data_IF_037493899813
#
_entry.id   IF_037493899813
#
_cell.length_a   1.000
_cell.length_b   1.000
_cell.length_c   1.000
_cell.angle_alpha   90.00
_cell.angle_beta   90.00
_cell.angle_gamma   90.00
#
_symmetry.space_group_name_H-M   'P 1'
#
loop_
_entity.id
_entity.type
_entity.pdbx_description
1 polymer ?
#
# COMPACT_ATOMS: atom_id res chain seq x y z
N UNK A 1 0.11 -17.92 -0.66
CA UNK A 1 0.07 -16.32 -0.87
C UNK A 1 -0.98 -15.79 -0.96
N UNK A 2 -1.93 -16.55 -1.83
CA UNK A 2 -3.04 -16.26 -3.17
C UNK A 2 -4.60 -15.78 -1.27
N UNK A 3 -4.51 -15.87 -0.49
CA UNK A 3 -5.43 -15.03 0.11
C UNK A 3 -4.55 -13.74 0.50
N UNK A 4 -3.81 -13.30 1.01
CA UNK A 4 -2.58 -12.32 1.14
C UNK A 4 -2.95 -11.21 0.29
N UNK A 5 -2.85 -12.43 -1.18
CA UNK A 5 -2.72 -11.38 -2.53
C UNK A 5 -3.99 -10.77 -2.91
N UNK A 6 -5.19 -11.26 -2.01
CA UNK A 6 -6.66 -11.20 -2.71
C UNK A 6 -6.72 -9.62 -2.16
N UNK A 7 -6.61 -9.87 -0.56
CA UNK A 7 -6.72 -8.68 0.21
C UNK A 7 -6.20 -7.66 -0.13
N UNK A 8 -4.76 -7.44 -0.29
CA UNK A 8 -3.69 -6.92 -0.51
C UNK A 8 -4.38 -5.77 -1.96
N UNK A 9 -4.66 -6.54 -3.06
CA UNK A 9 -5.33 -5.96 -4.22
C UNK A 9 -6.76 -5.75 -3.92
N UNK A 10 -7.70 -5.72 -3.17
CA UNK A 10 -8.84 -5.65 -2.75
C UNK A 10 -8.50 -4.09 -2.06
N UNK A 11 -7.84 -4.17 -0.80
CA UNK A 11 -7.48 -3.12 -0.26
C UNK A 11 -6.70 -1.70 -0.77
N UNK A 12 -5.78 -1.93 -2.00
CA UNK A 12 -5.38 -0.92 -2.48
C UNK A 12 -6.31 -0.92 -4.07
N UNK A 13 -7.54 -1.22 -4.12
CA UNK A 13 -8.57 -1.14 -5.14
C UNK A 13 -7.43 -1.46 -6.27
N UNK A 14 -6.78 -2.44 -6.33
CA UNK A 14 -5.85 -2.77 -7.91
C UNK A 14 -6.70 -3.09 -9.02
N UNK A 15 -7.42 -4.55 -8.24
CA UNK A 15 -8.46 -5.74 -9.16
C UNK A 15 -7.56 -6.36 -9.64
N UNK A 16 -6.13 -6.91 -9.36
CA UNK A 16 -5.49 -7.86 -9.78
C UNK A 16 -5.64 -9.11 -8.95
N UNK A 17 -5.79 -10.54 -9.76
CA UNK A 17 -6.05 -11.52 -8.65
C UNK A 17 -5.38 -12.91 -8.87
N UNK A 18 -5.36 -13.42 -7.61
CA UNK A 18 -4.41 -15.13 -8.06
C UNK A 18 -5.72 -16.25 -8.10
N UNK A 19 -5.23 -16.24 -9.60
CA UNK A 19 -6.42 -17.34 -10.13
C UNK A 19 -6.44 -19.01 -9.18
N UNK A 20 -5.78 -19.04 -8.68
CA UNK A 20 -5.75 -19.77 -7.66
C UNK A 20 -7.16 -20.21 -6.62
N UNK A 21 -7.68 -19.15 -6.40
CA UNK A 21 -8.30 -18.79 -5.35
C UNK A 21 -9.86 -18.38 -5.58
N UNK A 22 -10.79 -19.81 -5.53
CA UNK A 22 -12.05 -19.36 -5.80
C UNK A 22 -12.65 -18.57 -4.82
N UNK A 23 -12.74 -17.47 -4.86
CA UNK A 23 -13.66 -16.31 -4.80
C UNK A 23 -14.90 -16.08 -4.61
N UNK A 24 -15.62 -16.70 -5.27
CA UNK A 24 -17.13 -16.64 -5.81
C UNK A 24 -17.74 -17.41 -4.74
N UNK A 25 -17.30 -17.05 -3.18
CA UNK A 25 -18.27 -17.22 -1.83
C UNK A 25 -19.20 -16.47 -1.66
N UNK A 26 -20.34 -16.30 -0.35
CA UNK A 26 -20.85 -14.88 0.03
C UNK A 26 -19.97 -14.57 0.91
N UNK A 27 -19.02 -15.46 1.27
CA UNK A 27 -17.80 -15.19 2.41
C UNK A 27 -16.59 -14.08 1.86
N UNK A 28 -16.19 -13.99 0.67
CA UNK A 28 -15.04 -13.68 0.00
C UNK A 28 -15.30 -12.63 -0.43
N UNK A 29 -16.95 -12.51 -1.66
CA UNK A 29 -17.37 -11.71 -1.93
C UNK A 29 -17.68 -10.54 -0.79
N UNK A 30 -18.00 -10.71 0.39
CA UNK A 30 -19.07 -9.46 1.38
C UNK A 30 -17.32 -9.09 1.54
N UNK A 31 -16.53 -9.81 2.17
CA UNK A 31 -15.20 -9.39 2.98
C UNK A 31 -14.01 -8.84 2.03
N UNK A 32 -14.43 -8.77 0.97
CA UNK A 32 -13.55 -8.33 -0.35
C UNK A 32 -14.41 -6.66 -0.70
N UNK A 33 -15.78 -7.14 -0.71
CA UNK A 33 -16.41 -5.70 -0.65
C UNK A 33 -15.86 -4.46 0.23
N UNK A 34 -16.36 -4.96 1.50
CA UNK A 34 -15.74 -4.63 2.55
C UNK A 34 -14.34 -3.60 2.77
N UNK A 35 -13.66 -4.35 2.00
CA UNK A 35 -11.92 -3.43 2.30
C UNK A 35 -11.78 -3.12 0.99
N UNK A 36 -12.28 -3.34 -0.02
CA UNK A 36 -12.46 -2.18 -1.46
C UNK A 36 -13.00 -1.10 -1.22
N UNK A 37 -14.22 -0.99 0.16
CA UNK A 37 -15.54 0.38 0.29
C UNK A 37 -13.70 1.17 0.68
N UNK A 38 -13.27 0.50 2.28
CA UNK A 38 -12.13 1.24 3.38
C UNK A 38 -11.69 1.52 2.54
N UNK A 39 -10.94 0.72 1.42
CA UNK A 39 -9.32 1.24 0.60
C UNK A 39 -9.70 2.54 0.23
N UNK A 40 -10.69 2.54 -0.26
CA UNK A 40 -11.20 3.70 -1.27
C UNK A 40 -11.70 4.76 -0.70
N UNK A 41 -12.65 4.71 -0.05
CA UNK A 41 -13.32 6.07 0.83
C UNK A 41 -12.94 6.31 2.22
N UNK A 42 -12.34 5.35 2.90
CA UNK A 42 -11.64 5.51 4.27
C UNK A 42 -10.14 6.23 3.57
N UNK A 43 -9.75 6.39 2.32
CA UNK A 43 -8.67 7.44 2.24
C UNK A 43 -8.75 8.32 1.74
N UNK A 44 -10.21 8.39 0.76
CA UNK A 44 -10.91 9.48 0.10
C UNK A 44 -11.07 10.47 0.90
N UNK A 45 -11.87 10.41 2.04
CA UNK A 45 -11.94 11.33 3.30
C UNK A 45 -10.81 12.06 3.60
N UNK A 46 -9.92 11.12 4.30
CA UNK A 46 -9.32 12.09 4.93
C UNK A 46 -7.97 12.80 4.10
N UNK A 47 -8.17 12.52 2.31
CA UNK A 47 -6.90 12.97 2.22
C UNK A 47 -7.77 14.53 1.25
N UNK A 48 -9.21 14.39 1.10
CA UNK A 48 -10.43 15.69 1.36
C UNK A 48 -10.36 16.38 2.48
N UNK A 49 -9.95 16.11 3.63
CA UNK A 49 -9.98 16.68 4.50
C UNK A 49 -8.23 17.40 4.97
N UNK A 50 -7.26 17.28 4.39
CA UNK A 50 -6.08 17.79 4.20
C UNK A 50 -6.15 18.25 3.40
N UNK A 51 -7.18 18.44 2.03
CA UNK A 51 -6.91 19.65 1.09
C UNK A 51 -7.67 20.82 1.18
N UNK A 52 -8.37 20.47 1.87
CA UNK A 52 -9.52 21.60 2.19
C UNK A 52 -8.29 22.54 3.25
N UNK A 53 -7.88 21.17 4.64
CA UNK A 53 -6.68 22.32 5.35
C UNK A 53 -6.02 23.18 4.76
N UNK A 54 -5.26 22.25 3.40
CA UNK A 54 -4.19 22.92 2.65
C UNK A 54 -4.69 24.08 2.03
N UNK A 55 -5.98 24.22 1.49
CA UNK A 55 -6.26 25.00 0.63
C UNK A 55 -6.70 26.74 1.29
N UNK A 56 -6.58 26.88 2.65
CA UNK A 56 -6.95 27.81 3.32
C UNK A 56 -5.73 28.40 3.89
N UNK A 57 -4.18 27.69 3.64
CA UNK A 57 -2.92 28.41 3.90
C UNK A 57 -2.45 29.09 2.73
N UNK A 58 -1.61 29.77 2.86
CA UNK A 58 -1.13 30.72 2.02
C UNK A 58 0.18 30.04 2.06
N UNK A 59 0.51 30.10 0.33
CA UNK A 59 1.67 29.80 0.06
C UNK A 59 2.86 30.80 0.75
N UNK A 60 3.97 30.41 0.95
CA UNK A 60 5.04 31.00 1.82
C UNK A 60 6.13 31.43 0.73
N UNK A 61 7.18 32.39 0.45
CA UNK A 61 8.26 32.12 -0.19
C UNK A 61 9.41 31.32 0.13
N UNK A 62 10.10 31.32 -0.87
CA UNK A 62 11.39 30.39 -0.98
C UNK A 62 12.29 30.72 0.32
N UNK A 63 12.97 30.05 0.99
CA UNK A 63 13.83 30.75 2.32
C UNK A 63 15.02 29.74 2.26
N UNK A 64 16.00 30.78 2.90
CA UNK A 64 17.92 29.68 3.04
C UNK A 64 17.41 28.38 4.02
N UNK A 65 16.01 28.14 4.33
CA UNK A 65 15.83 27.18 5.24
C UNK A 65 14.77 26.22 4.75
N UNK A 66 14.26 26.49 3.37
CA UNK A 66 13.33 26.34 2.15
C UNK A 66 14.10 24.50 2.03
N UNK A 67 14.03 23.20 2.32
CA UNK A 67 14.44 22.07 1.66
C UNK A 67 13.52 21.85 0.05
N UNK A 68 14.60 21.54 -1.16
CA UNK A 68 14.38 21.60 -2.11
C UNK A 68 13.28 20.04 -2.26
N UNK A 69 12.65 19.95 -2.52
CA UNK A 69 11.32 19.03 -3.01
C UNK A 69 11.43 18.40 -4.48
N UNK A 70 13.01 18.53 -5.10
CA UNK A 70 13.45 18.06 -6.18
C UNK A 70 14.88 17.76 -6.07
N UNK A 71 15.15 17.07 -7.33
CA UNK A 71 16.27 16.47 -7.89
C UNK A 71 16.63 15.09 -6.97
N UNK A 72 18.07 14.60 -7.07
CA UNK A 72 18.47 13.29 -6.70
C UNK A 72 18.41 13.18 -4.63
N UNK A 73 18.75 14.41 -4.51
CA UNK A 73 18.19 13.96 -2.75
C UNK A 73 16.67 13.80 -2.47
N UNK A 74 15.92 14.62 -2.90
CA UNK A 74 14.40 14.65 -2.27
C UNK A 74 13.96 12.78 -2.93
N UNK A 75 14.26 12.66 -4.08
CA UNK A 75 14.13 11.33 -5.23
C UNK A 75 14.35 10.12 -4.00
N UNK A 76 15.96 10.24 -3.33
CA UNK A 76 16.26 9.40 -2.84
C UNK A 76 15.45 8.95 -1.50
N UNK A 77 15.00 10.32 -0.42
CA UNK A 77 14.28 10.19 0.37
C UNK A 77 12.84 9.91 0.69
N UNK A 78 12.08 10.15 -0.55
CA UNK A 78 11.20 9.80 -0.82
C UNK A 78 10.75 8.27 -1.02
N UNK A 79 11.79 7.88 -2.26
CA UNK A 79 12.02 6.42 -2.18
C UNK A 79 11.77 5.91 -0.81
N UNK A 80 12.92 5.54 0.09
CA UNK A 80 13.34 5.70 1.00
C UNK A 80 12.43 5.80 1.81
N UNK A 81 11.37 6.54 1.84
CA UNK A 81 10.42 6.44 3.19
C UNK A 81 8.89 5.79 2.48
N UNK A 82 9.20 5.42 1.32
CA UNK A 82 7.44 4.26 0.84
C UNK A 82 8.30 2.93 1.17
N UNK A 83 9.72 2.90 0.60
CA UNK A 83 9.94 1.54 0.81
C UNK A 83 9.85 1.15 2.36
N UNK A 84 10.54 1.71 3.26
CA UNK A 84 10.70 1.67 4.70
C UNK A 84 9.28 1.56 5.23
N UNK A 85 8.60 2.16 4.91
CA UNK A 85 7.09 2.07 5.86
C UNK A 85 6.78 1.36 4.53
N UNK A 86 6.35 0.69 3.79
CA UNK A 86 6.02 -0.41 2.91
C UNK A 86 6.78 -1.61 3.32
N UNK A 87 8.01 -2.00 3.83
CA UNK A 87 8.81 -3.20 3.92
C UNK A 87 8.55 -3.57 5.61
N UNK A 88 7.97 -2.30 6.20
CA UNK A 88 8.33 -2.80 7.64
C UNK A 88 6.36 -2.88 7.71
N UNK A 89 5.46 -2.65 7.27
CA UNK A 89 4.07 -3.23 7.66
C UNK A 89 4.12 -4.68 6.80
N UNK A 90 4.47 -5.23 5.94
CA UNK A 90 4.64 -6.89 5.21
C UNK A 90 5.50 -7.39 5.27
N UNK A 91 6.50 -6.70 5.98
CA UNK A 91 7.94 -8.06 5.82
C UNK A 91 6.95 -9.66 6.65
N UNK A 92 6.12 -9.26 7.89
CA UNK A 92 5.91 -10.20 8.56
C UNK A 92 4.94 -11.56 7.84
N UNK A 93 4.31 -10.58 6.86
CA UNK A 93 3.41 -11.00 6.15
C UNK A 93 3.88 -12.13 5.01
N UNK A 94 4.59 -11.52 4.27
CA UNK A 94 5.20 -11.59 3.09
C UNK A 94 6.59 -13.04 3.45
N UNK A 95 7.13 -12.62 4.29
CA UNK A 95 7.79 -13.60 5.22
C UNK A 95 7.38 -15.35 5.49
N UNK A 96 6.22 -15.02 5.69
CA UNK A 96 4.74 -16.22 5.57
C UNK A 96 4.59 -16.66 4.75
N UNK A 97 4.58 -16.22 3.63
CA UNK A 97 3.74 -16.22 2.41
C UNK A 97 5.31 -16.99 1.18
N UNK A 98 5.46 -15.44 0.39
CA UNK A 98 6.39 -15.98 -1.13
C UNK A 98 7.82 -16.18 -0.47
N UNK A 99 8.10 -15.64 0.36
CA UNK A 99 9.99 -16.29 0.68
C UNK A 99 9.83 -17.13 1.60
N UNK A 100 9.16 -17.82 2.31
CA UNK A 100 9.19 -19.21 2.85
C UNK A 100 8.27 -20.43 1.25
N UNK A 101 7.25 -19.78 0.89
CA UNK A 101 7.65 -20.45 -0.92
C UNK A 101 8.65 -20.68 -1.19
N UNK A 102 9.38 -19.54 -1.61
CA UNK A 102 10.56 -19.40 -2.28
C UNK A 102 12.28 -20.34 -1.93
N UNK A 103 12.02 -20.41 -0.32
CA UNK A 103 12.91 -21.48 0.49
C UNK A 103 12.82 -22.58 0.25
N UNK A 104 11.85 -22.85 0.01
CA UNK A 104 10.95 -24.57 -0.18
C UNK A 104 11.24 -24.66 -1.30
N UNK A 105 11.38 -24.06 -2.31
CA UNK A 105 11.48 -25.01 -3.49
C UNK A 105 13.14 -25.24 -3.55
N UNK A 106 14.05 -25.06 -2.62
CA UNK A 106 15.36 -25.15 -2.89
C UNK A 106 16.23 -25.97 -2.01
N UNK A 107 15.03 -26.13 -1.33
CA UNK A 107 15.17 -26.95 -0.18
C UNK A 107 15.24 -29.07 -0.24
N UNK A 108 16.31 -29.44 -0.57
CA UNK A 108 16.73 -31.10 -0.85
C UNK A 108 15.80 -31.92 0.25
N UNK A 109 14.62 -32.61 -0.36
CA UNK A 109 14.04 -33.38 0.45
C UNK A 109 14.48 -34.05 1.13
#
# INVERSE_FOLDING_TARGET
SEILSAFTAAGNNNGSACAGLSANTPFYNTLLSIAMWFGRFGVIVPVLAIAGSLAAKKRMAVTAGTLPTHGPLFVGLLIGTVLLVGLLNYVPALALGPVVEHLMLWYPK
#
